data_IF_103075365518
#
_entry.id   IF_103075365518
#
_cell.length_a   1.000
_cell.length_b   1.000
_cell.length_c   1.000
_cell.angle_alpha   90.00
_cell.angle_beta   90.00
_cell.angle_gamma   90.00
#
_symmetry.space_group_name_H-M   'P 1'
#
loop_
_entity.id
_entity.type
_entity.pdbx_description
1 polymer ?
#
# COMPACT_ATOMS: atom_id res chain seq x y z
N UNK A 1 23.25 14.23 -23.25
CA UNK A 1 22.34 12.99 -23.69
C UNK A 1 23.25 11.76 -22.94
N UNK A 2 22.40 10.75 -23.36
CA UNK A 2 22.59 9.50 -22.25
C UNK A 2 23.93 8.69 -22.55
N UNK A 3 24.92 8.28 -21.60
CA UNK A 3 25.84 7.44 -22.25
C UNK A 3 25.34 6.07 -21.08
N UNK A 4 25.31 5.09 -22.31
CA UNK A 4 24.81 3.81 -21.88
C UNK A 4 23.83 3.40 -21.15
N UNK A 5 24.12 3.43 -19.49
CA UNK A 5 22.85 3.36 -18.78
C UNK A 5 22.50 4.24 -17.40
N UNK A 6 23.55 5.44 -17.35
CA UNK A 6 23.33 6.64 -16.07
C UNK A 6 22.99 7.97 -16.75
N UNK A 7 22.05 8.43 -16.23
CA UNK A 7 22.34 9.91 -16.03
C UNK A 7 23.94 10.19 -15.38
N UNK A 8 24.07 11.61 -16.40
CA UNK A 8 25.10 12.25 -15.83
C UNK A 8 25.21 12.29 -14.55
N UNK A 9 26.16 12.38 -13.64
CA UNK A 9 26.48 12.94 -12.27
C UNK A 9 25.85 14.69 -11.70
N UNK A 10 25.13 14.55 -10.53
CA UNK A 10 24.71 15.21 -10.80
C UNK A 10 23.13 15.46 -11.37
N UNK A 11 22.47 14.65 -12.12
CA UNK A 11 21.22 14.98 -13.00
C UNK A 11 20.39 15.05 -12.56
N UNK A 12 19.91 14.10 -11.19
CA UNK A 12 18.70 14.57 -10.08
C UNK A 12 18.89 16.18 -9.23
N UNK A 13 20.18 16.58 -9.11
CA UNK A 13 20.29 17.87 -9.13
C UNK A 13 19.62 18.53 -9.73
N UNK A 14 19.91 19.05 -10.99
CA UNK A 14 19.70 19.68 -12.19
C UNK A 14 18.36 19.76 -12.45
N UNK A 15 17.57 18.13 -12.42
CA UNK A 15 16.34 17.86 -12.95
C UNK A 15 15.43 18.64 -11.83
N UNK A 16 15.75 18.53 -10.00
CA UNK A 16 15.38 19.34 -9.14
C UNK A 16 15.36 20.71 -9.43
N UNK A 17 16.97 21.43 -9.68
CA UNK A 17 16.80 22.89 -10.17
C UNK A 17 16.20 23.39 -11.03
N UNK A 18 15.73 22.73 -12.18
CA UNK A 18 14.86 22.68 -13.56
C UNK A 18 12.75 22.90 -12.94
N UNK A 19 12.64 22.24 -11.66
CA UNK A 19 11.66 22.39 -11.13
C UNK A 19 11.78 22.84 -10.05
N UNK A 20 12.46 24.14 -9.36
CA UNK A 20 12.48 24.63 -8.02
C UNK A 20 12.47 23.87 -6.98
N UNK A 21 12.78 22.39 -6.72
CA UNK A 21 13.01 21.66 -5.91
C UNK A 21 14.70 21.57 -5.24
N UNK A 22 15.17 22.79 -5.43
CA UNK A 22 16.80 21.90 -4.94
C UNK A 22 17.25 22.18 -3.62
N UNK A 23 15.99 22.77 -2.74
CA UNK A 23 16.55 22.92 -1.36
C UNK A 23 15.73 21.58 -0.64
N UNK A 24 15.03 21.08 -1.04
CA UNK A 24 14.62 19.51 -0.60
C UNK A 24 15.77 19.03 -1.25
N UNK A 25 16.13 18.54 -2.28
CA UNK A 25 17.37 17.91 -3.03
C UNK A 25 18.10 17.83 -1.87
N UNK A 26 18.83 19.03 -1.58
CA UNK A 26 19.38 18.96 -0.23
C UNK A 26 19.42 17.83 1.28
N UNK A 27 18.22 18.98 1.58
CA UNK A 27 17.56 18.47 2.82
C UNK A 27 17.28 16.22 2.95
N UNK A 28 17.36 15.91 1.51
CA UNK A 28 17.08 14.49 1.57
C UNK A 28 18.27 14.13 1.51
N UNK A 29 19.08 14.74 0.62
CA UNK A 29 21.00 14.34 0.62
C UNK A 29 21.31 14.02 1.82
N UNK A 30 21.39 15.44 2.90
CA UNK A 30 21.46 14.93 3.78
C UNK A 30 20.80 14.53 5.10
N UNK A 31 19.85 13.96 4.77
CA UNK A 31 19.10 12.83 5.56
C UNK A 31 19.27 11.40 4.92
N UNK A 32 20.18 11.55 4.06
CA UNK A 32 20.84 9.81 3.67
C UNK A 32 19.75 9.18 2.82
N UNK A 33 18.58 10.03 2.51
CA UNK A 33 17.40 9.31 1.58
C UNK A 33 18.16 8.60 0.47
N UNK A 34 18.70 9.09 -0.69
CA UNK A 34 19.07 8.54 -2.13
C UNK A 34 20.29 7.15 -0.99
N UNK A 35 21.11 7.37 -0.44
CA UNK A 35 21.60 6.25 0.14
C UNK A 35 21.01 5.17 0.53
N UNK A 36 19.91 5.59 1.40
CA UNK A 36 18.88 4.43 1.80
C UNK A 36 18.48 3.45 0.63
N UNK A 37 17.74 4.68 -0.24
CA UNK A 37 17.23 4.03 -1.40
C UNK A 37 17.83 3.18 -2.49
N UNK A 38 19.06 3.44 -2.10
CA UNK A 38 20.29 2.70 -3.32
C UNK A 38 20.44 2.00 -2.46
N UNK A 39 20.55 1.34 -1.32
CA UNK A 39 20.55 -0.23 -0.56
C UNK A 39 22.46 0.61 -0.10
N UNK A 40 22.94 1.72 0.01
CA UNK A 40 23.96 1.41 0.80
C UNK A 40 24.05 1.77 2.14
N UNK A 41 22.94 1.98 2.94
CA UNK A 41 22.87 1.91 4.07
C UNK A 41 22.70 0.82 5.03
N UNK A 42 23.78 0.14 6.36
CA UNK A 42 22.77 -0.86 7.11
C UNK A 42 21.89 -0.35 7.84
N UNK A 43 20.71 -0.31 7.56
CA UNK A 43 19.72 -0.02 8.44
C UNK A 43 18.56 -0.90 8.14
N UNK A 44 18.78 -2.04 8.18
CA UNK A 44 17.47 -2.92 7.65
C UNK A 44 16.56 -3.13 9.24
N UNK A 45 15.49 -2.62 9.41
CA UNK A 45 14.38 -3.39 10.73
C UNK A 45 13.76 -4.52 10.16
N UNK A 46 14.03 -5.93 10.84
CA UNK A 46 13.21 -6.86 10.29
C UNK A 46 12.80 -7.31 12.22
N UNK A 47 11.83 -7.39 12.70
CA UNK A 47 10.57 -7.32 11.18
C UNK A 47 10.38 -6.05 10.96
N UNK A 48 9.68 -5.33 9.73
CA UNK A 48 9.48 -4.25 9.19
C UNK A 48 8.13 -3.53 10.10
N UNK A 49 9.16 -2.26 10.07
CA UNK A 49 8.54 -1.48 11.06
C UNK A 49 7.14 -1.02 10.37
N UNK A 50 6.58 -0.43 9.25
CA UNK A 50 5.51 -0.56 8.01
C UNK A 50 5.60 -1.53 7.41
N UNK A 51 4.51 -2.00 7.20
CA UNK A 51 4.44 -3.64 6.47
C UNK A 51 3.23 -3.29 5.55
N UNK A 52 2.83 -3.69 4.01
CA UNK A 52 1.94 -3.88 3.63
C UNK A 52 1.11 -4.75 4.25
N UNK A 53 -0.26 -4.26 4.13
CA UNK A 53 -1.74 -5.21 4.37
C UNK A 53 -2.38 -5.36 3.54
N UNK A 54 -2.49 -6.44 2.79
CA UNK A 54 -3.71 -6.51 1.72
C UNK A 54 -4.91 -7.57 2.27
N UNK A 55 -6.07 -7.15 2.17
CA UNK A 55 -7.33 -8.15 3.16
C UNK A 55 -7.42 -8.83 1.64
N UNK A 56 -7.68 -9.96 1.83
CA UNK A 56 -8.05 -11.01 0.97
C UNK A 56 -9.15 -10.50 -0.03
N UNK A 57 -9.16 -10.62 -1.05
CA UNK A 57 -10.53 -10.52 -1.99
C UNK A 57 -12.32 -10.60 -1.57
N UNK A 58 -12.04 -12.23 -1.10
CA UNK A 58 -13.27 -12.88 -0.12
C UNK A 58 -13.11 -11.69 1.33
N UNK A 59 -13.19 -11.02 1.81
CA UNK A 59 -13.48 -9.75 2.74
C UNK A 59 -13.38 -8.58 2.90
N UNK A 60 -13.16 -8.16 1.25
CA UNK A 60 -12.80 -6.44 1.15
C UNK A 60 -14.01 -6.25 1.10
N UNK A 61 -15.32 -6.44 1.70
CA UNK A 61 -16.32 -5.72 2.29
C UNK A 61 -16.89 -6.05 3.54
N UNK A 62 -16.20 -6.56 4.63
CA UNK A 62 -16.22 -6.71 5.85
C UNK A 62 -15.43 -5.73 6.70
N UNK A 63 -15.57 -4.39 6.74
CA UNK A 63 -14.69 -3.48 7.81
C UNK A 63 -15.64 -3.14 8.78
N UNK A 64 -14.93 -2.81 9.83
CA UNK A 64 -15.83 -2.24 10.84
C UNK A 64 -16.80 -1.16 10.92
N UNK A 65 -16.64 -0.14 9.43
CA UNK A 65 -17.56 0.62 9.21
C UNK A 65 -18.67 -0.20 8.72
N UNK A 66 -18.59 -1.04 8.49
CA UNK A 66 -20.44 -1.68 7.72
C UNK A 66 -20.81 -2.30 9.30
N UNK A 67 -20.22 -1.96 10.40
CA UNK A 67 -20.49 -2.86 11.49
C UNK A 67 -20.77 -2.66 12.61
N UNK A 68 -21.22 -0.79 12.68
CA UNK A 68 -20.93 -0.02 13.68
C UNK A 68 -21.57 1.23 13.01
N UNK A 69 -22.90 1.99 13.74
CA UNK A 69 -23.33 2.78 13.50
C UNK A 69 -22.33 4.27 12.96
N UNK A 70 -22.74 4.92 12.20
CA UNK A 70 -21.97 6.45 11.76
C UNK A 70 -21.30 7.29 12.83
N UNK A 71 -22.29 7.03 13.91
CA UNK A 71 -21.97 7.78 15.38
C UNK A 71 -20.44 7.17 16.40
N UNK A 72 -20.59 5.76 15.82
CA UNK A 72 -19.69 5.01 17.02
C UNK A 72 -18.49 5.17 16.01
N UNK A 73 -18.73 4.93 14.55
CA UNK A 73 -17.65 5.27 14.09
C UNK A 73 -16.74 6.26 13.62
N UNK A 74 -17.54 7.46 14.10
CA UNK A 74 -17.05 8.93 13.78
C UNK A 74 -16.08 8.80 15.24
N UNK A 75 -17.07 8.07 16.50
CA UNK A 75 -16.33 8.32 17.78
C UNK A 75 -15.01 7.59 17.82
N UNK A 76 -15.10 6.47 16.94
CA UNK A 76 -13.59 5.65 17.06
C UNK A 76 -12.63 5.99 16.41
N UNK A 77 -12.92 6.96 15.28
CA UNK A 77 -11.51 7.31 14.30
C UNK A 77 -11.06 8.72 15.21
N UNK A 78 -12.38 9.44 16.23
CA UNK A 78 -11.75 10.50 16.67
C UNK A 78 -10.56 10.30 17.77
N UNK A 79 -11.04 9.41 18.53
CA UNK A 79 -10.69 8.83 19.88
C UNK A 79 -8.95 8.00 19.41
N UNK A 80 -9.08 7.37 18.45
CA UNK A 80 -7.93 7.01 17.66
C UNK A 80 -6.68 8.23 17.29
N UNK A 81 -7.38 8.87 16.57
CA UNK A 81 -6.45 10.38 16.53
C UNK A 81 -6.05 10.87 17.32
N UNK A 82 -6.74 11.31 18.71
CA UNK A 82 -6.42 11.88 19.69
C UNK A 82 -5.47 11.03 20.52
N UNK A 83 -5.43 9.89 20.73
CA UNK A 83 -4.89 9.23 21.29
C UNK A 83 -3.03 8.99 20.75
N UNK A 84 -3.42 9.29 19.59
CA UNK A 84 -1.84 9.24 18.45
C UNK A 84 -1.09 10.74 18.62
N UNK A 85 -1.97 11.99 19.51
CA UNK A 85 -1.81 13.20 19.34
C UNK A 85 -1.53 13.59 18.10
N UNK A 86 -2.39 13.12 17.02
CA UNK A 86 -2.77 13.55 15.41
C UNK A 86 -1.49 13.68 15.02
N UNK A 87 -1.06 12.21 15.29
CA UNK A 87 0.70 11.78 14.57
C UNK A 87 0.53 10.25 14.09
N UNK A 88 1.48 9.97 12.89
CA UNK A 88 1.19 8.58 11.86
C UNK A 88 1.86 7.73 13.38
N UNK A 89 1.34 6.76 14.07
CA UNK A 89 2.18 5.91 14.69
C UNK A 89 3.20 4.81 14.67
N UNK A 90 3.27 4.90 13.52
CA UNK A 90 4.35 4.24 12.49
C UNK A 90 5.49 4.97 12.60
N UNK A 91 5.42 5.64 11.39
CA UNK A 91 6.31 6.69 11.24
C UNK A 91 6.55 8.29 11.77
N UNK A 92 5.42 8.42 12.81
CA UNK A 92 5.15 10.38 13.89
C UNK A 92 4.94 10.89 12.64
N UNK A 93 5.23 11.28 11.47
CA UNK A 93 4.49 12.24 10.65
C UNK A 93 3.02 12.39 10.76
N UNK A 94 2.69 13.31 9.85
CA UNK A 94 1.08 13.68 9.29
C UNK A 94 0.88 14.16 8.22
N UNK A 95 -0.28 14.21 7.72
CA UNK A 95 -0.60 14.21 6.03
C UNK A 95 -0.89 15.81 5.99
N UNK A 96 -0.67 16.00 4.57
CA UNK A 96 -0.51 17.97 4.28
C UNK A 96 -2.33 18.35 4.69
N UNK A 97 -3.32 17.39 4.02
CA UNK A 97 -4.50 17.59 4.37
C UNK A 97 -5.25 17.85 5.56
N UNK A 98 -5.27 16.17 6.45
CA UNK A 98 -5.32 15.83 7.38
C UNK A 98 -4.26 15.28 7.70
N UNK A 99 -3.86 15.26 9.67
CA UNK A 99 -3.06 14.47 9.96
C UNK A 99 -2.85 13.49 9.91
N UNK A 100 -3.80 12.59 10.49
CA UNK A 100 -3.61 11.08 10.35
C UNK A 100 -5.23 10.66 9.69
N UNK A 101 -5.02 9.57 9.22
CA UNK A 101 -6.33 8.24 8.80
C UNK A 101 -6.69 7.44 10.07
N UNK A 102 -7.49 6.76 10.21
CA UNK A 102 -7.97 5.68 11.14
C UNK A 102 -7.77 4.07 9.91
N UNK A 103 -6.93 3.28 10.74
CA UNK A 103 -6.59 2.04 10.15
C UNK A 103 -7.02 1.09 11.07
N UNK A 104 -7.18 -0.03 10.59
CA UNK A 104 -7.89 -1.46 11.27
C UNK A 104 -6.45 -2.33 10.96
N UNK A 105 -6.14 -3.21 12.49
CA UNK A 105 -5.00 -3.35 12.59
C UNK A 105 -5.55 -5.16 12.56
N UNK A 106 -5.27 -5.92 11.66
CA UNK A 106 -6.09 -7.32 11.66
C UNK A 106 -4.80 -8.10 11.15
N UNK A 107 -5.33 -8.97 12.21
CA UNK A 107 -4.42 -10.85 12.20
C UNK A 107 -4.78 -11.60 11.61
N UNK A 108 -4.47 -12.44 10.82
CA UNK A 108 -4.64 -13.51 10.23
C UNK A 108 -4.40 -15.26 10.58
N UNK A 109 -4.70 -15.55 10.84
CA UNK A 109 -5.05 -17.04 11.25
C UNK A 109 -5.06 -17.93 9.67
N UNK A 110 -3.69 -18.22 9.09
CA UNK A 110 -3.97 -18.68 7.53
C UNK A 110 -4.37 -20.44 8.01
N UNK A 111 -4.26 -21.04 8.68
CA UNK A 111 -4.86 -22.37 9.19
C UNK A 111 -6.20 -22.68 9.18
N UNK A 112 -6.59 -21.51 10.18
CA UNK A 112 -8.35 -21.38 10.64
C UNK A 112 -9.10 -20.76 9.45
N UNK A 113 -8.42 -20.22 8.64
CA UNK A 113 -8.75 -18.75 7.82
C UNK A 113 -9.66 -18.06 8.39
N UNK A 114 -9.37 -17.67 10.04
CA UNK A 114 -9.52 -16.48 10.67
C UNK A 114 -9.02 -14.85 10.41
N UNK A 115 -9.99 -14.12 10.10
CA UNK A 115 -9.55 -12.69 10.00
C UNK A 115 -9.64 -11.99 11.85
N UNK A 116 -8.94 -11.60 12.49
CA UNK A 116 -9.29 -11.14 13.93
C UNK A 116 -9.22 -9.47 13.70
N UNK A 117 -9.84 -8.68 14.41
CA UNK A 117 -9.47 -7.31 14.50
C UNK A 117 -8.99 -7.15 15.81
N UNK A 118 -7.75 -6.67 15.56
CA UNK A 118 -6.95 -6.26 16.43
C UNK A 118 -7.29 -4.91 17.59
N UNK A 119 -7.20 -4.43 16.76
CA UNK A 119 -7.82 -2.55 17.03
C UNK A 119 -7.36 -1.52 16.06
N UNK A 120 -7.61 -0.36 16.59
CA UNK A 120 -7.31 0.71 15.29
C UNK A 120 -5.83 1.68 15.59
N UNK A 121 -5.75 1.76 14.85
CA UNK A 121 -4.02 3.02 14.76
C UNK A 121 -4.41 3.83 13.84
N UNK A 122 -3.71 5.08 14.32
CA UNK A 122 -3.97 6.29 13.44
C UNK A 122 -2.51 6.50 12.56
N UNK A 123 -2.96 6.76 11.69
CA UNK A 123 -1.73 6.58 10.44
C UNK A 123 -1.92 7.62 9.47
N UNK A 124 -0.48 8.96 9.11
CA UNK A 124 -0.19 9.38 7.80
C UNK A 124 -0.85 8.91 6.51
N UNK A 125 -1.44 9.79 5.88
CA UNK A 125 -1.75 9.38 4.84
C UNK A 125 -0.68 8.57 3.86
N UNK A 126 0.34 8.61 3.61
CA UNK A 126 1.83 7.72 3.36
C UNK A 126 2.06 6.29 3.66
N UNK A 127 1.60 6.23 5.02
CA UNK A 127 1.75 4.78 5.72
C UNK A 127 0.53 4.27 5.61
N UNK A 128 -0.55 4.84 5.51
CA UNK A 128 -2.04 4.40 4.99
C UNK A 128 -2.19 3.76 3.69
N UNK A 129 -1.27 4.52 2.33
CA UNK A 129 -1.04 4.46 0.92
C UNK A 129 -0.90 2.96 1.14
N UNK A 130 0.69 2.73 2.10
CA UNK A 130 1.62 1.64 1.91
C UNK A 130 0.64 0.52 2.34
N UNK A 131 -0.18 0.33 3.46
CA UNK A 131 -0.73 -0.49 3.86
C UNK A 131 -1.75 -0.96 3.15
N UNK A 132 -2.83 -0.59 2.19
CA UNK A 132 -3.66 -0.54 0.81
C UNK A 132 -2.89 -0.19 -0.36
N UNK A 133 -1.63 -0.87 -0.14
CA UNK A 133 -0.86 -0.64 -1.69
C UNK A 133 -1.79 -1.08 -2.85
N UNK A 134 -2.48 -2.35 -2.90
CA UNK A 134 -3.35 -2.45 -3.75
C UNK A 134 -4.07 -1.34 -4.53
N UNK A 135 -5.30 -1.16 -3.52
CA UNK A 135 -5.78 0.18 -4.19
C UNK A 135 -5.03 1.57 -4.20
N UNK A 136 -4.27 1.24 -3.79
CA UNK A 136 -3.23 2.68 -4.30
C UNK A 136 -2.12 2.52 -5.74
N UNK A 137 -2.01 1.50 -5.84
CA UNK A 137 -1.44 1.10 -7.53
C UNK A 137 -2.64 1.20 -8.49
N UNK A 138 -3.92 0.91 -8.67
CA UNK A 138 -5.20 1.35 -9.08
C UNK A 138 -4.90 2.79 -8.98
N UNK A 139 -4.77 3.32 -8.29
CA UNK A 139 -4.73 5.02 -8.39
C UNK A 139 -2.96 5.52 -9.23
N UNK A 140 -2.44 4.29 -9.77
CA UNK A 140 -1.13 5.09 -9.65
C UNK A 140 -0.54 5.75 -9.19
N UNK A 141 -0.21 5.23 -7.79
CA UNK A 141 0.39 5.84 -6.76
C UNK A 141 1.36 4.68 -6.58
N UNK A 142 1.63 3.49 -6.76
CA UNK A 142 2.48 2.51 -6.09
C UNK A 142 3.92 2.54 -5.88
N UNK A 143 4.41 3.03 -7.01
CA UNK A 143 5.61 3.22 -6.71
C UNK A 143 6.07 4.68 -5.60
N UNK A 144 5.08 5.63 -5.14
CA UNK A 144 5.40 6.29 -4.45
C UNK A 144 5.42 6.37 -2.87
N UNK A 145 4.42 4.87 -2.84
CA UNK A 145 3.83 3.96 -1.77
C UNK A 145 5.11 3.28 -1.69
N UNK A 146 6.13 2.48 -2.52
CA UNK A 146 6.52 1.79 -2.19
C UNK A 146 8.27 2.50 -1.69
N UNK A 147 8.12 3.81 -2.13
CA UNK A 147 9.36 4.44 -1.85
C UNK A 147 9.17 4.86 -0.48
N UNK A 148 7.74 5.45 -0.02
CA UNK A 148 7.75 5.28 1.41
C UNK A 148 7.63 4.16 2.40
N UNK A 149 7.64 2.90 1.43
CA UNK A 149 8.00 1.81 2.88
C UNK A 149 9.57 1.23 2.80
N UNK A 150 10.35 1.71 2.05
CA UNK A 150 11.49 1.51 1.59
C UNK A 150 11.98 2.88 2.75
N UNK A 151 11.74 3.61 2.69
CA UNK A 151 12.12 4.57 3.76
C UNK A 151 11.77 4.72 5.23
N UNK A 152 10.36 4.25 5.64
CA UNK A 152 9.70 4.07 6.79
C UNK A 152 11.10 2.95 7.36
N UNK A 153 11.31 1.62 6.75
CA UNK A 153 12.15 0.30 7.14
C UNK A 153 13.73 1.04 6.95
N UNK A 154 14.07 1.50 6.49
CA UNK A 154 15.86 1.58 6.43
C UNK A 154 15.81 0.62 4.81
N UNK A 155 15.39 0.39 4.04
CA UNK A 155 15.15 -0.65 3.15
C UNK A 155 15.61 0.31 1.60
N UNK A 156 16.15 -0.52 0.66
CA UNK A 156 16.60 0.29 -0.32
C UNK A 156 15.23 -0.03 -1.16
N UNK A 157 14.87 0.59 -2.33
CA UNK A 157 13.88 0.45 -3.34
C UNK A 157 13.54 -0.69 -3.70
N UNK A 158 14.66 -1.47 -4.15
CA UNK A 158 14.17 -2.96 -4.56
C UNK A 158 13.92 -3.26 -3.55
N UNK A 159 14.63 -3.74 -2.31
CA UNK A 159 14.22 -4.79 -1.45
C UNK A 159 12.98 -4.27 -0.79
N UNK A 160 12.31 -3.01 -0.70
CA UNK A 160 11.29 -2.59 -0.68
C UNK A 160 10.17 -3.44 -1.89
N UNK A 161 10.60 -3.28 -3.06
CA UNK A 161 9.88 -3.94 -4.42
C UNK A 161 9.93 -5.12 -4.53
N UNK A 162 10.94 -6.18 -3.87
CA UNK A 162 10.82 -7.57 -4.01
C UNK A 162 9.64 -7.75 -2.78
N UNK A 163 9.85 -7.25 -1.39
CA UNK A 163 8.94 -7.29 -0.59
C UNK A 163 7.77 -7.05 -0.73
N UNK A 164 6.53 -5.82 -1.28
CA UNK A 164 5.65 -5.71 -2.18
C UNK A 164 5.27 -6.98 -3.34
N UNK A 165 5.73 -7.12 -3.77
CA UNK A 165 5.82 -9.03 -4.73
C UNK A 165 5.47 -9.70 -4.02
N UNK A 166 6.44 -9.99 -2.76
CA UNK A 166 6.38 -11.12 -1.40
C UNK A 166 4.67 -10.57 -1.14
N UNK A 167 4.14 -10.11 -0.66
CA UNK A 167 2.70 -9.51 0.19
C UNK A 167 1.92 -10.07 -1.11
N UNK A 168 1.93 -9.67 -2.65
CA UNK A 168 0.87 -9.96 -3.32
C UNK A 168 0.85 -11.43 -3.53
N UNK A 169 2.31 -11.92 -3.48
CA UNK A 169 1.52 -14.16 -3.87
C UNK A 169 1.25 -13.97 -2.29
N UNK A 170 1.26 -13.68 -1.15
CA UNK A 170 0.58 -13.93 -0.08
C UNK A 170 -1.24 -13.90 -0.21
N UNK A 171 -1.15 -12.59 -0.60
CA UNK A 171 -2.50 -12.31 -0.92
C UNK A 171 -3.38 -12.72 -1.94
N UNK A 172 -2.80 -13.03 -3.23
CA UNK A 172 -3.77 -13.98 -4.14
C UNK A 172 -3.56 -15.77 -3.23
N UNK A 173 -2.80 -16.19 -2.37
CA UNK A 173 -3.09 -17.36 -1.65
C UNK A 173 -4.05 -17.52 -0.90
N UNK A 174 -4.27 -15.95 -0.43
CA UNK A 174 -4.83 -16.36 1.16
C UNK A 174 -6.67 -15.75 0.32
N UNK A 175 -6.46 -14.96 -1.10
CA UNK A 175 -7.87 -15.06 -1.66
C UNK A 175 -8.38 -16.06 -2.71
N UNK A 176 -7.83 -17.25 -2.19
CA UNK A 176 -8.26 -18.50 -2.49
C UNK A 176 -9.17 -19.43 -1.74
N UNK A 177 -9.53 -18.30 -0.16
CA UNK A 177 -9.75 -19.04 0.84
C UNK A 177 -11.60 -18.26 1.06
N UNK A 178 -11.88 -18.61 1.71
CA UNK A 178 -13.48 -17.87 2.67
C UNK A 178 -12.69 -17.66 3.55
N UNK A 179 -12.70 -16.69 4.68
CA UNK A 179 -12.77 -15.98 6.18
C UNK A 179 -13.72 -15.80 6.77
N UNK A 180 -13.56 -16.26 8.20
CA UNK A 180 -14.13 -15.71 9.11
C UNK A 180 -13.65 -14.95 9.65
N UNK A 181 -14.53 -13.54 9.88
CA UNK A 181 -14.20 -12.39 10.71
C UNK A 181 -14.10 -12.46 12.16
N UNK A 182 -13.81 -12.22 12.87
CA UNK A 182 -13.72 -11.58 14.39
C UNK A 182 -13.50 -9.83 14.74
N UNK A 183 -14.62 -10.01 14.99
CA UNK A 183 -14.96 -8.04 15.75
C UNK A 183 -14.69 -7.90 17.01
N UNK A 184 -14.87 -9.21 17.62
CA UNK A 184 -14.67 -8.87 18.98
C UNK A 184 -14.18 -7.96 19.93
N UNK A 185 -13.25 -7.44 19.41
CA UNK A 185 -12.29 -6.44 19.81
C UNK A 185 -13.38 -4.78 20.00
N UNK A 186 -14.65 -4.64 19.15
CA UNK A 186 -15.65 -3.76 19.50
C UNK A 186 -16.10 -3.54 20.43
N UNK A 187 -16.71 -4.76 20.87
CA UNK A 187 -17.12 -5.23 22.07
C UNK A 187 -16.40 -4.28 23.92
N UNK A 188 -14.77 -4.96 23.63
CA UNK A 188 -14.49 -4.39 24.23
C UNK A 188 -13.76 -2.77 24.14
N UNK A 189 -14.68 -2.18 23.70
CA UNK A 189 -14.19 -0.88 23.66
C UNK A 189 -15.98 0.11 23.39
N UNK A 190 -16.58 -1.07 23.91
CA UNK A 190 -17.91 -0.66 24.40
C UNK A 190 -19.08 -0.11 23.10
N UNK A 191 -18.52 -0.86 21.92
CA UNK A 191 -19.14 -0.83 20.67
C UNK A 191 -20.00 -2.18 20.17
N UNK A 192 -21.22 -1.75 20.11
CA UNK A 192 -22.28 -3.35 19.97
C UNK A 192 -22.48 -3.54 18.16
N UNK A 193 -21.47 -4.52 17.83
CA UNK A 193 -21.59 -4.61 16.61
C UNK A 193 -23.05 -4.78 16.25
N UNK A 194 -23.19 -4.37 14.84
CA UNK A 194 -24.76 -4.11 14.07
C UNK A 194 -24.44 -5.74 13.23
N UNK A 195 -25.44 -6.90 13.95
CA UNK A 195 -26.02 -7.97 12.98
C UNK A 195 -26.22 -7.88 12.45
N UNK A 196 -25.48 -9.13 11.19
CA UNK A 196 -26.25 -8.80 9.65
C UNK A 196 -27.74 -9.50 10.06
N UNK A 197 -28.64 -8.42 9.65
CA UNK A 197 -29.84 -8.32 9.41
C UNK A 197 -30.16 -9.18 8.07
N UNK A 198 -29.72 -10.57 7.84
CA UNK A 198 -30.08 -11.44 6.66
C UNK A 198 -31.47 -11.70 6.59
N UNK A 199 -32.64 -10.38 6.50
CA UNK A 199 -33.58 -10.68 6.75
C UNK A 199 -33.90 -10.56 4.65
N UNK A 200 -34.05 -11.80 4.28
CA UNK A 200 -34.69 -12.07 3.00
C UNK A 200 -35.97 -11.14 2.43
N UNK A 201 -35.10 -10.18 1.83
CA UNK A 201 -36.33 -8.91 1.36
C UNK A 201 -35.37 -8.95 -0.43
N UNK A 202 -35.99 -9.11 -1.22
CA UNK A 202 -35.75 -8.73 -2.54
C UNK A 202 -35.88 -7.82 -2.73
N UNK A 203 -34.43 -7.23 -3.18
CA UNK A 203 -34.12 -6.05 -3.55
C UNK A 203 -34.07 -6.20 -5.14
N UNK A 204 -35.36 -5.29 -5.29
CA UNK A 204 -35.48 -4.74 -6.86
C UNK A 204 -35.05 -4.28 -7.51
N UNK A 205 -34.20 -5.08 -8.44
CA UNK A 205 -32.44 -4.51 -9.56
C UNK A 205 -33.60 -3.76 -9.95
N UNK A 206 -34.18 -3.10 -10.12
CA UNK A 206 -34.86 -2.14 -11.49
C UNK A 206 -34.69 -0.58 -11.68
N UNK A 207 -34.12 -0.12 -9.84
CA UNK A 207 -33.70 1.60 -9.85
C UNK A 207 -32.82 2.28 -9.78
N UNK A 208 -31.23 1.82 -9.96
CA UNK A 208 -30.28 2.34 -10.62
C UNK A 208 -29.55 2.38 -12.11
N UNK A 209 -30.42 2.33 -12.79
CA UNK A 209 -29.49 3.19 -14.29
C UNK A 209 -29.69 4.39 -14.41
N UNK A 210 -28.12 5.09 -13.82
CA UNK A 210 -28.02 6.14 -14.22
C UNK A 210 -27.04 6.14 -15.93
N UNK A 211 -27.28 6.91 -16.99
CA UNK A 211 -27.25 6.82 -17.76
C UNK A 211 -25.43 6.53 -18.58
N UNK A 212 -25.21 5.23 -18.25
CA UNK A 212 -23.96 5.05 -19.33
C UNK A 212 -23.97 5.22 -20.87
N UNK A 213 -23.42 6.71 -21.38
CA UNK A 213 -23.23 6.51 -22.80
C UNK A 213 -22.60 5.66 -23.10
N UNK A 214 -22.99 5.15 -24.17
CA UNK A 214 -21.93 3.68 -25.00
C UNK A 214 -21.35 4.47 -25.96
N UNK A 215 -20.02 4.38 -25.85
CA UNK A 215 -19.29 3.95 -26.84
C UNK A 215 -17.74 3.68 -26.04
N UNK A 216 -17.65 2.49 -26.23
CA UNK A 216 -16.22 1.83 -27.44
C UNK A 216 -16.37 0.43 -27.20
N UNK A 217 -15.95 0.24 -28.72
CA UNK A 217 -16.20 -1.24 -28.74
C UNK A 217 -14.58 -1.66 -28.37
N UNK A 218 -14.15 -3.01 -27.79
CA UNK A 218 -13.24 -3.95 -28.18
C UNK A 218 -13.83 -5.16 -27.39
N UNK A 219 -13.50 -6.11 -28.10
CA UNK A 219 -13.67 -7.33 -27.65
C UNK A 219 -12.63 -8.48 -27.41
N UNK A 220 -12.79 -8.65 -26.23
CA UNK A 220 -11.58 -10.28 -25.93
C UNK A 220 -12.59 -11.20 -25.88
N UNK A 221 -11.87 -12.32 -26.54
CA UNK A 221 -12.30 -13.68 -26.69
C UNK A 221 -12.01 -14.69 -25.63
N UNK A 222 -12.89 -15.39 -25.36
CA UNK A 222 -12.46 -16.55 -23.76
C UNK A 222 -11.37 -17.64 -24.47
N UNK A 223 -10.98 -17.93 -23.43
CA UNK A 223 -9.72 -18.98 -22.92
C UNK A 223 -10.66 -20.64 -23.64
N UNK A 224 -9.57 -21.28 -24.14
CA UNK A 224 -9.80 -22.89 -24.28
C UNK A 224 -8.56 -23.51 -23.74
N UNK A 225 -9.64 -24.42 -22.77
CA UNK A 225 -7.81 -25.53 -22.33
C UNK A 225 -8.03 -26.30 -23.14
N UNK A 226 -7.25 -26.91 -23.15
CA UNK A 226 -6.98 -28.67 -23.32
C UNK A 226 -5.77 -29.63 -22.98
N UNK A 227 -5.88 -30.50 -21.94
CA UNK A 227 -4.82 -31.05 -21.89
C UNK A 227 -4.37 -32.38 -23.07
N UNK A 228 -3.15 -33.04 -22.80
CA UNK A 228 -2.82 -33.88 -22.98
C UNK A 228 -1.60 -34.40 -22.87
N UNK A 229 -0.85 -35.26 -21.67
CA UNK A 229 -0.25 -36.41 -21.77
C UNK A 229 1.46 -36.16 -21.96
N UNK A 230 1.94 -36.94 -21.36
CA UNK A 230 3.06 -37.78 -21.39
C UNK A 230 5.11 -37.28 -21.62
N UNK A 231 5.86 -37.89 -20.86
CA UNK A 231 7.00 -38.42 -21.04
C UNK A 231 7.96 -37.57 -20.90
N UNK A 232 9.05 -37.90 -19.86
CA UNK A 232 10.14 -37.96 -19.47
C UNK A 232 11.39 -37.63 -20.39
N UNK A 233 12.00 -36.27 -19.92
CA UNK A 233 13.61 -36.06 -20.70
C UNK A 233 14.01 -35.44 -19.50
N UNK A 234 14.65 -35.98 -18.65
CA UNK A 234 16.01 -35.29 -17.92
C UNK A 234 16.93 -34.65 -18.68
N UNK A 235 16.60 -32.57 -19.16
CA UNK A 235 17.95 -32.02 -19.13
C UNK A 235 17.81 -30.69 -18.40
N UNK A 236 18.76 -30.24 -17.56
CA UNK A 236 19.52 -28.94 -17.02
C UNK A 236 18.33 -27.52 -17.51
N UNK A 237 17.83 -27.33 -16.67
CA UNK A 237 17.00 -25.49 -16.70
C UNK A 237 17.95 -24.82 -16.47
N UNK A 238 18.49 -24.41 -17.62
CA UNK A 238 18.82 -22.87 -18.05
C UNK A 238 17.37 -22.37 -17.93
N UNK A 239 17.57 -21.32 -16.85
CA UNK A 239 16.60 -19.99 -16.84
C UNK A 239 16.58 -19.39 -18.31
N UNK A 240 15.87 -18.83 -19.28
CA UNK A 240 15.74 -18.05 -20.53
C UNK A 240 15.62 -17.26 -19.69
N UNK A 241 16.37 -15.91 -20.11
CA UNK A 241 16.63 -14.74 -19.48
C UNK A 241 15.62 -13.74 -20.66
N UNK A 242 14.42 -13.93 -19.42
CA UNK A 242 12.66 -13.27 -19.83
C UNK A 242 13.10 -12.20 -18.36
N UNK A 243 13.83 -12.21 -17.78
CA UNK A 243 13.86 -10.84 -16.86
C UNK A 243 15.24 -9.59 -17.16
N UNK A 244 14.97 -9.39 -18.13
CA UNK A 244 15.70 -8.30 -18.87
C UNK A 244 14.88 -7.29 -19.48
N UNK A 245 13.67 -7.22 -19.05
CA UNK A 245 12.58 -6.64 -19.87
C UNK A 245 11.82 -5.61 -19.32
N UNK A 246 11.62 -5.77 -17.94
CA UNK A 246 11.13 -4.94 -16.94
C UNK A 246 11.50 -3.55 -16.59
N UNK A 247 11.90 -2.64 -17.47
CA UNK A 247 13.26 -1.52 -17.27
C UNK A 247 12.35 -0.46 -16.33
N UNK A 248 12.77 -0.85 -14.65
CA UNK A 248 12.55 -0.35 -13.47
C UNK A 248 13.91 1.05 -13.48
N UNK A 249 14.17 1.46 -14.66
CA UNK A 249 15.31 2.67 -13.79
C UNK A 249 14.62 3.62 -14.80
N UNK A 250 13.25 4.15 -14.01
CA UNK A 250 12.90 5.44 -14.94
C UNK A 250 11.67 5.96 -13.70
N UNK A 251 12.22 6.97 -12.68
CA UNK A 251 10.98 8.40 -12.70
C UNK A 251 11.12 9.00 -13.33
N UNK A 252 9.58 8.78 -14.72
CA UNK A 252 10.02 9.18 -15.65
C UNK A 252 9.35 10.30 -15.70
N UNK A 253 8.61 10.87 -14.41
CA UNK A 253 7.62 12.02 -14.82
C UNK A 253 8.30 12.89 -13.33
N UNK A 254 8.14 14.28 -13.78
CA UNK A 254 8.17 15.13 -12.50
C UNK A 254 7.30 14.92 -11.45
N UNK A 255 5.80 14.49 -12.02
CA UNK A 255 4.88 14.22 -11.03
C UNK A 255 5.28 13.25 -9.67
N UNK A 256 6.46 12.08 -10.39
CA UNK A 256 6.66 11.16 -9.38
C UNK A 256 7.26 11.68 -8.48
N UNK A 257 8.39 12.80 -8.37
CA UNK A 257 9.17 12.98 -7.63
C UNK A 257 8.22 14.49 -6.04
N UNK A 258 7.21 15.09 -7.14
CA UNK A 258 6.03 15.93 -6.45
C UNK A 258 5.48 14.96 -5.80
N UNK A 259 4.98 14.03 -6.10
CA UNK A 259 3.70 12.96 -5.08
C UNK A 259 4.59 12.18 -4.11
N UNK A 260 6.03 12.04 -4.63
CA UNK A 260 7.23 11.30 -3.77
C UNK A 260 7.14 12.36 -2.48
N UNK A 261 7.27 13.99 -3.04
CA UNK A 261 7.37 14.89 -2.06
C UNK A 261 5.98 15.26 -1.07
N UNK A 262 4.96 14.92 -1.73
CA UNK A 262 3.72 15.38 -0.62
C UNK A 262 2.93 13.97 0.55
N UNK A 263 3.89 12.78 -0.05
CA UNK A 263 4.26 11.72 0.63
C UNK A 263 5.28 11.45 1.46
N UNK A 264 6.13 12.67 1.61
CA UNK A 264 7.29 12.96 2.70
C UNK A 264 7.42 14.13 3.35
N UNK A 265 6.22 15.02 3.52
CA UNK A 265 5.73 15.66 4.45
C UNK A 265 5.71 15.20 5.96
N UNK A 266 5.81 14.09 5.72
CA UNK A 266 5.76 13.09 7.14
C UNK A 266 7.22 12.41 7.76
N UNK A 267 7.71 13.33 7.72
CA UNK A 267 9.65 13.21 8.13
C UNK A 267 9.79 14.29 9.44
N UNK A 268 9.27 14.26 11.04
CA UNK A 268 9.73 15.27 11.59
C UNK A 268 10.76 15.49 12.21
N UNK A 269 12.01 16.06 11.53
CA UNK A 269 12.80 16.71 12.52
C UNK A 269 12.99 17.82 12.65
N UNK A 270 11.86 18.79 13.39
CA UNK A 270 12.62 19.80 14.13
C UNK A 270 12.86 19.54 15.78
N UNK A 271 14.30 19.11 15.92
CA UNK A 271 14.82 19.31 17.58
C UNK A 271 14.03 20.37 18.16
N UNK A 272 13.23 19.95 19.48
CA UNK A 272 12.65 20.75 20.53
C UNK A 272 13.96 20.94 20.98
N UNK A 273 14.30 22.34 20.96
CA UNK A 273 15.19 23.19 21.65
C UNK A 273 14.77 22.90 22.98
N UNK A 274 15.55 22.42 23.82
CA UNK A 274 15.30 22.36 25.37
C UNK A 274 15.01 23.42 26.04
#
# INVERSE_FOLDING_TARGET
MQIEYGYQENWLYYKCKENDLVELYQDYKSQGVFDALLGITDRSYYPPRLSVELVPSSSWFDNVRSRVTPQEWSFLKKNTAKNAKYRCEICKGKGPKWPVECHEIWHYDDVRHIQTLLGLTALCPACHEVKHIGFTSLKGKELEATAHLALVNGWSYKGASDYVSYCFEIWRKRSEKNWEIDISWLEKMGVTPLQNTSSEEPYDAEQLVLPVSLNDQSTFPPTSINDKSSDVIKNKIEIPDVIASTNINKPKNIGFIKRLWNSFKIIPTKKEKP
#
